data_IF_190366394059
#
_entry.id   IF_190366394059
#
_cell.length_a   1.000
_cell.length_b   1.000
_cell.length_c   1.000
_cell.angle_alpha   90.00
_cell.angle_beta   90.00
_cell.angle_gamma   90.00
#
_symmetry.space_group_name_H-M   'P 1'
#
loop_
_entity.id
_entity.type
_entity.pdbx_description
1 polymer ?
#
# COMPACT_ATOMS: atom_id res chain seq x y z
N UNK A 1 -7.07 34.64 -20.31
CA UNK A 1 -7.61 33.43 -19.48
C UNK A 1 -6.61 32.81 -18.80
N UNK A 2 -6.33 32.94 -17.72
CA UNK A 2 -5.96 32.47 -16.77
C UNK A 2 -6.57 30.73 -16.51
N UNK A 3 -5.68 29.74 -16.76
CA UNK A 3 -6.87 28.27 -16.57
C UNK A 3 -6.31 27.59 -15.38
N UNK A 4 -7.55 27.52 -14.23
CA UNK A 4 -8.01 27.26 -13.35
C UNK A 4 -6.88 26.11 -12.96
N UNK A 5 -6.01 26.15 -11.61
CA UNK A 5 -5.31 25.25 -10.94
C UNK A 5 -6.11 24.29 -10.55
N UNK A 6 -6.20 23.26 -11.44
CA UNK A 6 -6.92 22.20 -10.83
C UNK A 6 -5.78 21.40 -9.78
N UNK A 7 -6.92 21.64 -8.64
CA UNK A 7 -6.45 21.15 -7.20
C UNK A 7 -6.13 19.37 -7.71
N UNK A 8 -4.90 19.14 -8.05
CA UNK A 8 -4.67 17.43 -8.54
C UNK A 8 -4.47 16.89 -7.42
N UNK A 9 -5.38 16.21 -6.57
CA UNK A 9 -5.39 15.67 -5.15
C UNK A 9 -4.68 14.49 -5.70
N UNK A 10 -2.90 14.26 -5.18
CA UNK A 10 -2.39 12.87 -5.35
C UNK A 10 -3.40 11.80 -4.37
N UNK A 11 -3.86 11.76 -4.40
CA UNK A 11 -4.54 10.31 -3.80
C UNK A 11 -3.20 9.04 -3.36
N UNK A 12 -2.15 9.04 -4.00
CA UNK A 12 -0.75 8.47 -3.96
C UNK A 12 -0.77 8.08 -2.26
N UNK A 13 -1.09 8.63 -1.20
CA UNK A 13 -1.10 8.13 0.11
C UNK A 13 -1.73 6.79 0.49
N UNK A 14 -3.20 6.64 -0.57
CA UNK A 14 -4.14 5.45 -0.43
C UNK A 14 -3.63 4.66 -1.54
N UNK A 15 -2.45 4.43 -1.91
CA UNK A 15 -2.15 3.23 -2.75
C UNK A 15 -2.19 1.69 -2.32
N UNK A 16 -2.63 0.98 -2.64
CA UNK A 16 -2.75 -0.27 -2.25
C UNK A 16 -1.78 -1.12 -2.35
N UNK A 17 -0.81 -0.88 -3.16
CA UNK A 17 0.74 -1.32 -3.45
C UNK A 17 1.95 -0.46 -2.22
N UNK A 18 1.26 0.29 -1.88
CA UNK A 18 2.60 1.07 -0.93
C UNK A 18 1.81 0.38 0.42
N UNK A 19 0.94 0.64 0.36
CA UNK A 19 0.53 -0.65 2.15
C UNK A 19 0.98 -1.70 1.75
N UNK A 20 0.71 -2.59 0.95
CA UNK A 20 1.10 -4.04 1.14
C UNK A 20 2.51 -3.68 1.07
N UNK A 21 3.55 -2.74 -0.05
CA UNK A 21 5.21 -2.72 0.07
C UNK A 21 5.33 -2.66 1.49
N UNK A 22 5.16 -1.59 2.62
CA UNK A 22 5.59 -1.57 3.92
C UNK A 22 5.35 -2.64 4.71
N UNK A 23 4.36 -2.99 4.78
CA UNK A 23 3.92 -4.40 5.47
C UNK A 23 4.71 -5.44 4.90
N UNK A 24 4.73 -5.66 4.36
CA UNK A 24 5.53 -7.37 3.49
C UNK A 24 7.40 -6.13 3.94
N UNK A 25 7.57 -5.10 3.67
CA UNK A 25 8.86 -4.70 4.22
C UNK A 25 9.34 -4.71 6.01
N UNK A 26 8.35 -4.64 6.49
CA UNK A 26 8.22 -4.42 7.62
C UNK A 26 8.54 -5.87 8.62
N UNK A 27 7.82 -7.00 8.30
CA UNK A 27 7.99 -8.06 8.60
C UNK A 27 9.22 -8.88 7.97
N UNK A 28 9.91 -8.53 6.94
CA UNK A 28 10.59 -9.14 6.02
C UNK A 28 12.27 -8.67 6.58
N UNK A 29 12.53 -7.29 7.35
CA UNK A 29 12.66 -6.70 8.64
C UNK A 29 12.64 -7.56 9.41
N UNK A 30 11.99 -7.51 10.42
CA UNK A 30 11.59 -8.33 11.72
C UNK A 30 12.20 -9.74 11.44
N UNK A 31 11.29 -10.46 10.21
CA UNK A 31 12.62 -12.27 9.87
C UNK A 31 13.46 -12.38 9.33
N UNK A 32 14.31 -10.86 9.11
CA UNK A 32 15.62 -10.88 8.68
C UNK A 32 16.60 -11.19 9.92
N UNK A 33 15.96 -9.96 10.68
CA UNK A 33 16.69 -9.68 12.63
C UNK A 33 16.05 -11.30 13.42
N UNK A 34 15.69 -11.55 13.38
CA UNK A 34 15.30 -12.92 13.85
C UNK A 34 15.99 -13.82 13.48
N UNK A 35 16.05 -14.48 11.86
CA UNK A 35 16.70 -15.40 11.81
C UNK A 35 18.33 -15.21 11.58
N UNK A 36 18.64 -13.96 11.68
CA UNK A 36 20.31 -13.63 11.97
C UNK A 36 21.03 -13.28 13.58
N UNK A 37 19.66 -13.32 14.45
CA UNK A 37 19.95 -13.25 15.89
C UNK A 37 19.59 -14.46 16.90
N UNK A 38 18.45 -15.40 15.70
CA UNK A 38 17.91 -16.51 16.72
C UNK A 38 17.76 -17.80 16.21
N UNK A 39 18.81 -18.14 15.07
CA UNK A 39 19.29 -19.56 14.61
C UNK A 39 19.98 -20.04 15.53
N UNK A 40 19.69 -21.23 16.19
CA UNK A 40 20.41 -21.93 17.21
C UNK A 40 20.66 -23.70 16.31
N UNK A 41 21.21 -24.35 17.18
CA UNK A 41 22.08 -25.48 16.47
C UNK A 41 20.84 -26.50 16.29
N UNK A 42 19.79 -26.17 17.65
CA UNK A 42 18.82 -27.06 17.66
C UNK A 42 18.19 -27.10 16.81
N UNK A 43 17.70 -25.82 16.10
CA UNK A 43 16.95 -25.46 15.63
C UNK A 43 17.51 -25.95 13.33
N UNK A 44 18.49 -25.40 13.70
CA UNK A 44 19.38 -26.48 12.77
C UNK A 44 19.15 -27.74 12.50
N UNK A 45 19.50 -28.82 13.23
CA UNK A 45 18.94 -30.43 13.13
C UNK A 45 17.72 -30.58 12.67
N UNK A 46 16.56 -29.25 13.24
CA UNK A 46 15.28 -29.97 12.81
C UNK A 46 15.14 -29.61 11.45
N UNK A 47 15.56 -28.10 10.85
CA UNK A 47 15.59 -27.90 9.44
C UNK A 47 16.69 -28.24 8.56
N UNK A 48 17.18 -29.12 8.64
CA UNK A 48 18.11 -29.32 7.80
C UNK A 48 19.29 -28.34 8.02
N UNK A 49 19.78 -27.32 8.84
CA UNK A 49 20.62 -26.14 8.26
C UNK A 49 20.24 -25.12 7.73
N UNK A 50 18.89 -24.93 7.10
CA UNK A 50 18.21 -23.74 6.48
C UNK A 50 17.35 -22.86 7.92
N UNK A 51 17.90 -21.60 7.59
CA UNK A 51 16.98 -21.17 8.44
C UNK A 51 15.89 -20.22 7.71
N UNK A 52 14.25 -20.55 8.12
CA UNK A 52 12.91 -20.30 7.39
C UNK A 52 13.01 -19.14 8.02
N UNK A 53 13.48 -18.56 9.18
CA UNK A 53 13.27 -16.87 9.11
C UNK A 53 13.84 -16.27 8.20
N UNK A 54 15.20 -16.12 7.97
CA UNK A 54 16.38 -15.72 6.96
C UNK A 54 15.63 -15.66 5.67
N UNK A 55 15.28 -16.29 4.62
CA UNK A 55 14.52 -17.08 3.37
C UNK A 55 13.35 -16.27 3.41
N UNK A 56 12.70 -16.57 4.18
CA UNK A 56 11.80 -16.13 4.23
C UNK A 56 11.73 -14.12 4.22
N UNK A 57 12.53 -13.86 4.92
CA UNK A 57 13.03 -12.52 5.50
C UNK A 57 13.08 -11.67 4.40
N UNK A 58 14.63 -12.33 3.85
CA UNK A 58 14.81 -11.88 2.34
C UNK A 58 14.04 -12.01 1.17
N UNK A 59 13.29 -12.97 0.69
CA UNK A 59 11.80 -13.02 0.06
C UNK A 59 11.17 -11.79 0.30
N UNK A 60 10.85 -11.63 1.61
CA UNK A 60 9.37 -10.42 1.85
C UNK A 60 10.67 -8.68 1.34
N UNK A 61 11.55 -8.81 1.75
CA UNK A 61 11.98 -7.60 1.66
C UNK A 61 12.25 -7.29 -0.18
N UNK A 62 12.75 -8.53 -0.71
CA UNK A 62 12.46 -8.52 -2.09
C UNK A 62 11.16 -8.05 -2.78
N UNK A 63 10.16 -8.40 -2.29
CA UNK A 63 8.46 -8.50 -2.67
C UNK A 63 8.49 -6.80 -2.16
N UNK A 64 8.91 -6.44 -1.50
CA UNK A 64 8.51 -5.25 -0.64
C UNK A 64 9.45 -3.77 -1.77
N UNK A 65 10.36 -4.84 -1.88
CA UNK A 65 11.08 -3.66 -2.89
C UNK A 65 10.38 -3.54 -4.33
N UNK A 66 9.75 -4.72 -4.66
CA UNK A 66 9.33 -4.86 -6.02
C UNK A 66 7.85 -3.47 -6.20
N UNK A 67 7.40 -4.16 -5.28
CA UNK A 67 5.58 -3.27 -4.91
C UNK A 67 6.39 -1.63 -4.88
N UNK A 68 7.00 -1.39 -3.79
CA UNK A 68 7.46 0.38 -3.73
C UNK A 68 7.63 0.66 -4.66
N UNK A 69 8.82 0.20 -5.57
CA UNK A 69 8.95 0.38 -7.04
C UNK A 69 8.43 0.50 -7.89
N UNK A 70 7.28 -0.57 -7.80
CA UNK A 70 6.25 -0.24 -8.83
C UNK A 70 4.99 1.13 -8.65
N UNK A 71 5.08 0.64 -7.37
CA UNK A 71 4.28 1.57 -6.46
C UNK A 71 4.82 3.05 -7.16
N UNK A 72 6.32 3.25 -7.10
CA UNK A 72 6.28 4.92 -7.34
C UNK A 72 6.68 5.14 -8.82
N UNK A 73 6.63 4.32 -10.12
CA UNK A 73 6.77 3.94 -11.30
C UNK A 73 5.45 3.96 -11.95
N UNK A 74 4.26 3.68 -11.21
CA UNK A 74 3.23 3.84 -11.85
C UNK A 74 1.87 4.76 -10.77
N UNK A 75 2.04 6.09 -10.19
CA UNK A 75 1.57 6.02 -9.48
C UNK A 75 0.08 6.46 -9.94
N UNK A 76 -1.27 6.32 -8.93
CA UNK A 76 -2.46 6.45 -9.19
C UNK A 76 -3.16 7.63 -8.79
N UNK A 77 -3.90 8.76 -9.89
CA UNK A 77 -4.11 9.40 -9.75
C UNK A 77 -5.87 10.07 -9.79
N UNK A 78 -6.43 10.27 -8.98
CA UNK A 78 -8.08 10.61 -8.59
C UNK A 78 -8.27 11.67 -9.38
N UNK A 79 -8.39 11.98 -10.26
CA UNK A 79 -9.37 13.61 -10.38
C UNK A 79 -10.46 13.26 -9.58
N UNK A 80 -10.78 14.28 -8.57
CA UNK A 80 -11.95 14.49 -7.85
C UNK A 80 -12.89 15.41 -9.15
N UNK A 81 -13.60 15.09 -9.85
CA UNK A 81 -14.73 16.10 -10.64
C UNK A 81 -15.71 16.73 -9.61
N UNK A 82 -15.93 17.69 -9.34
CA UNK A 82 -17.01 18.47 -8.76
C UNK A 82 -17.84 18.33 -9.62
N UNK A 83 -18.81 17.61 -8.87
CA UNK A 83 -20.47 17.71 -9.11
C UNK A 83 -20.66 16.05 -9.00
N UNK A 84 -20.84 15.60 -7.73
CA UNK A 84 -21.92 14.71 -7.72
C UNK A 84 -22.43 14.71 -6.02
N UNK A 85 -22.96 15.57 -5.67
CA UNK A 85 -23.48 16.22 -4.50
C UNK A 85 -25.26 16.88 -4.71
N UNK A 86 -25.49 16.87 -6.04
CA UNK A 86 -26.86 17.73 -6.59
C UNK A 86 -27.70 16.62 -7.49
N UNK A 87 -28.20 15.22 -6.82
CA UNK A 87 -29.56 15.12 -7.25
C UNK A 87 -29.36 13.66 -6.65
N UNK A 88 -30.66 13.68 -5.16
CA UNK A 88 -31.99 13.64 -5.34
C UNK A 88 -32.61 14.11 -3.89
N UNK A 89 -33.56 14.81 -4.19
CA UNK A 89 -34.38 14.87 -2.75
C UNK A 89 -36.03 16.24 -2.79
N UNK A 90 -35.66 16.92 -3.41
CA UNK A 90 -36.52 18.42 -2.55
C UNK A 90 -37.32 18.43 -3.84
N UNK A 91 -37.73 18.25 -4.91
CA UNK A 91 -39.16 19.15 -5.85
C UNK A 91 -39.99 18.19 -5.65
N UNK A 92 -40.90 17.87 -4.84
CA UNK A 92 -42.47 17.74 -4.81
C UNK A 92 -43.59 18.88 -4.08
N UNK A 93 -43.52 19.84 -4.40
CA UNK A 93 -44.69 21.04 -3.53
C UNK A 93 -44.59 22.28 -4.63
N UNK A 94 -45.01 21.96 -5.56
CA UNK A 94 -45.81 23.67 -6.19
C UNK A 94 -47.19 24.11 -5.32
N UNK A 95 -46.90 24.90 -4.65
CA UNK A 95 -47.85 26.28 -3.62
C UNK A 95 -48.58 26.90 -5.03
N UNK A 96 -50.27 27.23 -4.96
CA UNK A 96 -50.98 27.98 -5.36
C UNK A 96 -51.33 28.63 -6.10
N UNK A 97 -52.39 28.59 -6.92
CA UNK A 97 -53.27 29.40 -7.36
C UNK A 97 -54.84 29.40 -6.35
#
# INVERSE_FOLDING_TARGET
MSKSNELTKTAGAFDIRNFIGVLLGIFGIILTIAGIVGFTPDEAERTGGIDANLWTGIGLIIAAAVFLIWAKLRPIRIIETPDDDADTGTEAAPGTN
#
